data_IF_210213893333
#
_entry.id   IF_210213893333
#
_cell.length_a   1.000
_cell.length_b   1.000
_cell.length_c   1.000
_cell.angle_alpha   90.00
_cell.angle_beta   90.00
_cell.angle_gamma   90.00
#
_symmetry.space_group_name_H-M   'P 1'
#
loop_
_entity.id
_entity.type
_entity.pdbx_description
1 polymer ?
#
# COMPACT_ATOMS: atom_id res chain seq x y z
N UNK A 1 -18.13 -10.55 18.85
CA UNK A 1 -18.05 -10.12 17.51
C UNK A 1 -17.86 -11.72 17.26
N UNK A 2 -18.66 -12.67 16.06
CA UNK A 2 -18.19 -13.72 15.70
C UNK A 2 -17.55 -13.39 14.49
N UNK A 3 -16.19 -14.26 14.35
CA UNK A 3 -15.46 -13.96 13.37
C UNK A 3 -15.70 -14.68 12.12
N UNK A 4 -16.23 -14.72 10.78
CA UNK A 4 -16.79 -15.15 9.82
C UNK A 4 -15.88 -16.10 9.09
N UNK A 5 -14.81 -15.49 8.79
CA UNK A 5 -13.37 -16.26 8.43
C UNK A 5 -12.22 -15.07 8.51
N UNK A 6 -11.06 -15.49 8.14
CA UNK A 6 -9.73 -15.41 8.15
C UNK A 6 -9.46 -15.47 6.18
N UNK A 7 -9.64 -14.38 5.73
CA UNK A 7 -9.42 -14.35 4.14
C UNK A 7 -7.83 -14.47 4.05
N UNK A 8 -6.92 -13.88 4.75
CA UNK A 8 -5.64 -13.95 4.13
C UNK A 8 -5.03 -13.66 6.11
N UNK A 9 -3.70 -14.60 6.49
CA UNK A 9 -3.39 -14.34 7.59
C UNK A 9 -2.29 -14.11 7.17
N UNK A 10 -1.47 -13.22 8.25
CA UNK A 10 0.05 -12.95 8.23
C UNK A 10 0.93 -13.17 7.13
N UNK A 11 0.99 -14.30 7.18
CA UNK A 11 1.94 -14.84 6.13
C UNK A 11 1.20 -14.54 4.01
N UNK A 12 -0.13 -14.98 4.09
CA UNK A 12 -0.21 -14.34 3.27
C UNK A 12 -0.48 -12.64 2.72
N UNK A 13 -0.43 -12.26 3.77
CA UNK A 13 -0.18 -10.51 3.49
C UNK A 13 0.95 -10.37 2.67
N UNK A 14 2.21 -10.92 4.12
CA UNK A 14 3.84 -10.28 3.48
C UNK A 14 3.79 -11.18 2.23
N UNK A 15 3.44 -11.69 1.84
CA UNK A 15 3.37 -12.39 0.76
C UNK A 15 3.23 -11.59 -0.78
N UNK A 16 1.73 -11.31 -0.75
CA UNK A 16 0.87 -10.52 -1.04
C UNK A 16 1.70 -9.04 -1.58
N UNK A 17 2.35 -8.42 -0.80
CA UNK A 17 3.11 -7.70 -0.64
C UNK A 17 4.50 -7.05 -1.25
N UNK A 18 5.07 -8.36 -0.97
CA UNK A 18 6.33 -8.73 -1.47
C UNK A 18 6.24 -8.78 -3.13
N UNK A 19 4.64 -9.53 -3.67
CA UNK A 19 4.81 -9.99 -5.02
C UNK A 19 4.25 -8.69 -5.85
N UNK A 20 3.48 -7.52 -4.69
CA UNK A 20 3.30 -6.30 -5.90
C UNK A 20 4.51 -5.70 -5.80
N UNK A 21 5.20 -5.60 -4.56
CA UNK A 21 6.64 -4.65 -4.67
C UNK A 21 7.35 -5.70 -6.10
N UNK A 22 7.65 -6.35 -6.46
CA UNK A 22 8.19 -6.92 -7.49
C UNK A 22 7.76 -6.27 -9.30
N UNK A 23 6.34 -6.68 -8.78
CA UNK A 23 5.26 -6.21 -10.38
C UNK A 23 5.24 -4.70 -10.50
N UNK A 24 5.85 -3.88 -9.14
CA UNK A 24 5.68 -2.74 -9.69
C UNK A 24 6.75 -2.28 -10.17
N UNK A 25 8.23 -2.59 -9.59
CA UNK A 25 9.49 -3.06 -10.55
C UNK A 25 9.60 -2.64 -11.83
N UNK A 26 8.94 -4.24 -12.33
CA UNK A 26 9.39 -4.55 -13.51
C UNK A 26 8.48 -3.67 -14.51
N UNK A 27 7.16 -4.15 -14.13
CA UNK A 27 6.42 -2.63 -15.07
C UNK A 27 7.27 -1.34 -15.37
N UNK A 28 7.24 -0.86 -14.21
CA UNK A 28 7.89 0.33 -14.75
C UNK A 28 9.91 0.65 -15.03
N UNK A 29 10.15 -0.99 -15.68
CA UNK A 29 11.23 -0.88 -15.82
C UNK A 29 12.29 -0.28 -14.71
N UNK A 30 12.05 -0.69 -13.37
CA UNK A 30 12.89 0.53 -12.26
C UNK A 30 11.83 0.80 -11.16
N UNK A 31 12.41 1.89 -10.42
CA UNK A 31 11.61 2.90 -9.33
C UNK A 31 12.11 4.14 -9.87
N UNK A 32 13.16 4.59 -10.25
CA UNK A 32 13.32 6.31 -9.81
C UNK A 32 12.16 6.92 -10.16
N UNK A 33 11.20 6.98 -11.30
CA UNK A 33 10.09 7.66 -11.86
C UNK A 33 9.02 7.03 -11.12
N UNK A 34 9.19 6.34 -10.24
CA UNK A 34 7.64 5.94 -9.51
C UNK A 34 7.42 7.14 -7.98
N UNK A 35 5.95 7.17 -7.68
CA UNK A 35 5.33 7.42 -6.55
C UNK A 35 4.50 7.05 -6.11
N UNK A 36 4.80 6.41 -4.50
CA UNK A 36 3.43 5.84 -3.68
C UNK A 36 3.00 6.71 -3.00
N UNK A 37 1.17 6.50 -3.43
CA UNK A 37 0.76 7.42 -2.16
C UNK A 37 -0.76 6.46 -1.86
N UNK A 38 -0.81 6.76 -0.32
CA UNK A 38 -1.34 5.66 0.13
C UNK A 38 -2.47 6.62 0.72
N UNK A 39 -3.31 5.79 0.27
CA UNK A 39 -4.93 6.52 0.70
C UNK A 39 -5.05 6.33 2.10
N UNK A 40 -5.49 7.18 3.23
CA UNK A 40 -6.06 6.98 4.47
C UNK A 40 -6.63 5.85 4.43
N UNK A 41 -7.32 5.24 5.38
CA UNK A 41 -6.16 4.93 6.84
C UNK A 41 -5.22 4.09 6.68
N UNK A 42 -5.50 2.67 6.29
CA UNK A 42 -4.44 1.53 5.69
C UNK A 42 -4.10 1.45 4.97
N UNK A 43 -4.30 2.38 3.61
CA UNK A 43 -3.78 2.13 2.55
C UNK A 43 -1.88 3.16 2.50
N UNK A 44 -1.82 3.77 3.54
CA UNK A 44 -0.53 4.16 3.87
C UNK A 44 0.21 3.18 4.36
N UNK A 45 0.38 2.72 5.46
CA UNK A 45 1.08 1.26 6.24
C UNK A 45 1.53 0.58 4.84
N UNK A 46 0.14 0.27 3.88
CA UNK A 46 0.96 -0.53 2.93
C UNK A 46 1.37 0.12 1.93
N UNK A 47 1.53 1.09 1.63
CA UNK A 47 2.57 1.91 0.64
C UNK A 47 3.63 2.00 1.16
N UNK A 48 4.18 2.37 2.56
CA UNK A 48 5.08 2.20 3.17
C UNK A 48 5.97 0.89 3.40
N UNK A 49 5.14 -0.06 3.04
CA UNK A 49 5.51 -1.70 3.07
C UNK A 49 6.00 -1.98 1.60
N UNK A 50 5.33 -1.30 1.01
CA UNK A 50 5.93 -1.63 -0.32
C UNK A 50 6.80 -0.76 -0.69
N UNK A 51 7.47 0.39 -0.45
CA UNK A 51 8.67 1.26 -0.84
C UNK A 51 9.27 0.45 0.22
N UNK A 52 9.42 -0.30 1.08
CA UNK A 52 10.54 -0.38 1.67
C UNK A 52 10.71 -1.86 1.09
N UNK A 53 10.29 -2.79 1.06
CA UNK A 53 10.18 -4.07 0.41
C UNK A 53 11.35 -3.29 -1.27
N UNK A 54 10.84 -2.68 -2.38
CA UNK A 54 11.35 -2.09 -3.20
C UNK A 54 12.66 -1.32 -2.65
N UNK A 55 13.61 -0.86 -1.86
CA UNK A 55 14.11 -0.47 -0.97
C UNK A 55 15.41 -1.26 -0.99
N UNK A 56 14.63 -2.56 -0.52
CA UNK A 56 15.39 -3.77 0.39
C UNK A 56 15.73 -4.62 -1.22
N UNK A 57 14.99 -4.33 -2.24
CA UNK A 57 15.59 -5.08 -3.58
C UNK A 57 16.25 -4.69 -4.56
N UNK A 58 16.16 -3.55 -4.70
CA UNK A 58 16.94 -2.74 -5.75
C UNK A 58 17.59 -1.33 -4.95
N UNK A 59 17.60 -1.29 -4.00
CA UNK A 59 18.30 -0.05 -3.20
C UNK A 59 17.63 1.33 -4.05
N UNK A 60 16.24 1.49 -4.51
CA UNK A 60 15.68 2.61 -4.75
C UNK A 60 15.00 2.90 -3.51
N UNK A 61 15.11 4.46 -3.31
CA UNK A 61 13.99 5.38 -2.41
C UNK A 61 13.21 5.75 -2.82
N UNK A 62 11.59 4.75 -2.88
CA UNK A 62 10.74 5.40 -3.59
C UNK A 62 9.73 7.02 -2.46
N UNK A 63 9.83 7.46 -2.78
CA UNK A 63 8.55 8.58 -2.17
C UNK A 63 7.33 7.92 -1.99
N UNK A 64 7.23 8.29 -0.42
CA UNK A 64 5.69 7.89 -0.21
C UNK A 64 5.02 8.88 0.33
N UNK A 65 4.05 9.40 -0.47
CA UNK A 65 2.50 10.49 0.00
C UNK A 65 1.45 9.80 0.46
N UNK A 66 0.84 10.55 1.08
CA UNK A 66 -0.71 10.27 1.57
C UNK A 66 -1.87 11.34 0.96
N UNK A 67 -2.55 10.48 1.11
CA UNK A 67 -4.01 10.80 0.57
C UNK A 67 -5.47 10.95 1.52
N UNK A 68 -5.72 12.03 1.76
CA UNK A 68 -6.88 12.13 2.45
C UNK A 68 -8.31 11.92 1.68
N UNK A 69 -8.89 11.48 1.82
CA UNK A 69 -10.55 11.51 0.66
C UNK A 69 -11.38 11.39 1.69
N UNK A 70 -11.29 12.50 2.85
CA UNK A 70 -12.11 12.53 3.57
C UNK A 70 -13.40 13.24 3.16
N UNK A 71 -12.98 14.42 2.65
CA UNK A 71 -13.48 15.61 1.76
C UNK A 71 -14.17 15.34 0.81
N UNK A 72 -13.77 14.36 0.03
CA UNK A 72 -14.29 13.94 -1.16
C UNK A 72 -15.48 12.57 -0.91
N UNK A 73 -15.88 12.19 -0.16
CA UNK A 73 -16.86 11.21 0.26
C UNK A 73 -18.58 11.69 0.20
N UNK A 74 -18.76 11.08 -0.90
CA UNK A 74 -20.47 11.39 -0.35
C UNK A 74 -21.07 11.40 1.09
N UNK A 75 -20.66 10.27 1.50
CA UNK A 75 -21.21 9.71 2.84
C UNK A 75 -20.49 10.21 4.07
N UNK A 76 -19.89 11.80 4.26
CA UNK A 76 -19.39 12.10 4.85
C UNK A 76 -20.19 12.79 6.45
N UNK A 77 -21.90 12.18 5.80
CA UNK A 77 -23.05 13.17 6.84
C UNK A 77 -22.99 12.13 7.90
N UNK A 78 -22.27 10.33 7.43
CA UNK A 78 -22.99 9.44 8.40
C UNK A 78 -21.60 9.27 9.48
N UNK A 79 -20.91 9.63 9.01
CA UNK A 79 -19.24 9.77 10.31
C UNK A 79 -19.84 10.77 11.38
N UNK A 80 -20.78 11.26 11.72
CA UNK A 80 -20.76 12.45 13.29
C UNK A 80 -21.68 11.63 13.91
#
# INVERSE_FOLDING_TARGET
MNLKAVIMDEVKIKRSITRISHEIIEKNKGGQDVVLVGIKRRGVPIAKRIAENIKNFEDIDIPVGILDISLYRDDLSELS
#
